data_IF_702079447877
#
_entry.id   IF_702079447877
#
_cell.length_a   1.000
_cell.length_b   1.000
_cell.length_c   1.000
_cell.angle_alpha   90.00
_cell.angle_beta   90.00
_cell.angle_gamma   90.00
#
_symmetry.space_group_name_H-M   'P 1'
#
loop_
_entity.id
_entity.type
_entity.pdbx_description
1 polymer ?
#
# COMPACT_ATOMS: atom_id res chain seq x y z
N UNK A 1 107.31 -27.48 -21.39
CA UNK A 1 107.12 -26.25 -21.25
C UNK A 1 105.60 -25.63 -21.43
N UNK A 2 105.06 -25.56 -20.79
CA UNK A 2 103.81 -25.00 -20.04
C UNK A 2 103.32 -23.73 -20.45
N UNK A 3 101.80 -23.75 -20.69
CA UNK A 3 101.51 -23.10 -20.62
C UNK A 3 99.77 -23.11 -20.29
N UNK A 4 99.45 -22.90 -18.81
CA UNK A 4 98.04 -22.81 -18.01
C UNK A 4 96.99 -21.28 -18.85
N UNK A 5 95.68 -22.01 -19.38
CA UNK A 5 94.70 -21.25 -19.43
C UNK A 5 93.46 -21.49 -18.91
N UNK A 6 93.06 -20.58 -17.75
CA UNK A 6 92.44 -20.79 -16.87
C UNK A 6 90.75 -19.92 -17.91
N UNK A 7 89.57 -21.03 -17.96
CA UNK A 7 88.63 -20.50 -18.60
C UNK A 7 87.67 -20.34 -17.35
N UNK A 8 87.52 -18.69 -17.23
CA UNK A 8 86.56 -18.56 -16.44
C UNK A 8 84.93 -18.57 -17.22
N UNK A 9 83.95 -19.26 -15.89
CA UNK A 9 82.43 -19.52 -16.83
C UNK A 9 82.30 -18.33 -15.56
N UNK A 10 81.31 -17.90 -16.16
CA UNK A 10 80.20 -16.53 -16.11
C UNK A 10 79.26 -17.27 -15.76
N UNK A 11 78.11 -17.17 -14.57
CA UNK A 11 77.45 -18.21 -13.94
C UNK A 11 76.11 -17.29 -14.51
N UNK A 12 75.34 -16.51 -14.92
CA UNK A 12 74.34 -15.53 -15.07
C UNK A 12 73.21 -16.36 -14.03
N UNK A 13 72.40 -15.47 -13.12
CA UNK A 13 71.90 -15.87 -11.95
C UNK A 13 69.89 -16.09 -13.19
N UNK A 14 69.18 -17.11 -13.28
CA UNK A 14 68.34 -17.12 -13.97
C UNK A 14 67.25 -16.57 -13.22
N UNK A 15 66.62 -15.71 -13.39
CA UNK A 15 65.26 -14.99 -13.10
C UNK A 15 64.27 -16.05 -13.10
N UNK A 16 63.46 -15.90 -12.27
CA UNK A 16 62.55 -17.73 -12.70
C UNK A 16 61.09 -16.88 -13.38
N UNK A 17 60.94 -16.88 -14.24
CA UNK A 17 59.43 -16.32 -15.30
C UNK A 17 58.62 -17.15 -14.99
N UNK A 18 58.50 -18.31 -14.24
CA UNK A 18 57.76 -18.82 -13.39
C UNK A 18 56.86 -18.45 -12.60
N UNK A 19 57.13 -17.95 -11.68
CA UNK A 19 56.41 -16.89 -10.46
C UNK A 19 55.29 -16.24 -11.04
N UNK A 20 55.89 -15.10 -11.95
CA UNK A 20 55.18 -13.65 -12.99
C UNK A 20 54.01 -14.56 -13.42
N UNK A 21 54.22 -15.89 -13.95
CA UNK A 21 53.09 -16.47 -14.49
C UNK A 21 52.26 -16.94 -13.93
N UNK A 22 52.52 -17.74 -11.88
CA UNK A 22 51.49 -18.00 -11.51
C UNK A 22 51.07 -17.01 -10.87
N UNK A 23 51.19 -15.90 -10.65
CA UNK A 23 50.51 -15.03 -9.88
C UNK A 23 49.80 -14.17 -10.96
N UNK A 24 50.15 -14.43 -12.38
CA UNK A 24 48.95 -13.60 -13.13
C UNK A 24 47.54 -14.66 -13.19
N UNK A 25 48.10 -16.00 -13.41
CA UNK A 25 46.96 -16.91 -13.59
C UNK A 25 46.35 -17.32 -12.23
N UNK A 26 46.35 -16.83 -10.95
CA UNK A 26 46.34 -16.77 -9.43
C UNK A 26 45.11 -15.41 -9.34
N UNK A 27 45.81 -14.37 -9.85
CA UNK A 27 44.98 -13.03 -10.31
C UNK A 27 43.51 -13.45 -11.51
N UNK A 28 43.49 -13.90 -11.93
CA UNK A 28 42.57 -14.20 -13.19
C UNK A 28 41.57 -15.04 -12.79
N UNK A 29 41.93 -16.32 -11.62
CA UNK A 29 41.04 -17.19 -11.23
C UNK A 29 40.54 -16.34 -10.06
N UNK A 30 40.87 -15.46 -9.45
CA UNK A 30 40.45 -14.69 -8.38
C UNK A 30 39.10 -13.54 -8.89
N UNK A 31 39.60 -12.74 -10.24
CA UNK A 31 38.76 -12.26 -10.43
C UNK A 31 37.70 -12.90 -11.08
N UNK A 32 37.47 -13.81 -11.81
CA UNK A 32 36.40 -14.24 -12.57
C UNK A 32 35.46 -15.52 -11.21
N UNK A 33 35.95 -15.44 -10.28
CA UNK A 33 35.45 -15.95 -9.71
C UNK A 33 34.46 -14.96 -8.63
N UNK A 34 34.98 -13.46 -8.53
CA UNK A 34 34.17 -12.37 -8.01
C UNK A 34 33.09 -11.92 -8.78
N UNK A 35 33.16 -12.31 -10.23
CA UNK A 35 31.81 -12.23 -11.32
C UNK A 35 30.56 -13.28 -11.25
N UNK A 36 30.93 -13.75 -10.56
CA UNK A 36 29.06 -15.22 -10.59
C UNK A 36 28.48 -14.73 -9.18
N UNK A 37 28.34 -13.96 -8.21
CA UNK A 37 27.94 -13.69 -6.96
C UNK A 37 26.98 -12.52 -7.51
N UNK A 38 26.62 -12.16 -8.74
CA UNK A 38 25.58 -11.37 -9.37
C UNK A 38 24.05 -12.50 -8.67
N UNK A 39 23.59 -12.07 -7.41
CA UNK A 39 22.47 -12.98 -7.32
C UNK A 39 21.38 -12.50 -8.53
N UNK A 40 21.46 -13.87 -8.95
CA UNK A 40 19.90 -13.49 -10.37
C UNK A 40 19.07 -13.50 -9.05
N UNK A 41 18.21 -11.76 -8.73
CA UNK A 41 16.90 -11.58 -8.01
C UNK A 41 16.24 -12.27 -9.53
N UNK A 42 15.62 -13.36 -9.42
CA UNK A 42 14.59 -13.58 -10.28
C UNK A 42 13.18 -12.89 -9.74
N UNK A 43 13.20 -11.79 -10.57
CA UNK A 43 11.60 -11.12 -10.81
C UNK A 43 10.47 -12.04 -10.76
N UNK A 44 10.05 -11.70 -9.83
CA UNK A 44 8.72 -12.16 -8.88
C UNK A 44 7.34 -11.52 -9.65
N UNK A 45 6.24 -12.79 -9.77
CA UNK A 45 4.73 -12.04 -10.13
C UNK A 45 4.15 -11.92 -8.76
N UNK A 46 4.02 -10.95 -8.39
CA UNK A 46 3.70 -10.75 -7.17
C UNK A 46 2.01 -10.90 -7.06
N UNK A 47 1.24 -11.57 -6.57
CA UNK A 47 -0.42 -11.14 -6.38
C UNK A 47 -0.74 -10.51 -5.22
N UNK A 48 -0.72 -9.40 -5.30
CA UNK A 48 -1.86 -8.28 -4.71
C UNK A 48 -3.13 -8.08 -4.41
N UNK A 49 -3.35 -8.41 -3.13
CA UNK A 49 -5.03 -7.80 -3.04
C UNK A 49 -5.18 -6.81 -2.20
N UNK A 50 -5.71 -5.31 -2.41
CA UNK A 50 -5.85 -4.62 -1.48
C UNK A 50 -7.19 -3.77 -2.09
N UNK A 51 -7.96 -3.16 -0.61
CA UNK A 51 -8.92 -2.44 -0.12
C UNK A 51 -9.01 -1.40 -0.89
N UNK A 52 -10.08 -0.42 -0.72
CA UNK A 52 -10.37 0.76 -1.54
C UNK A 52 -9.40 2.08 -1.09
N UNK A 53 -9.27 1.99 0.45
CA UNK A 53 -8.88 3.47 1.03
C UNK A 53 -7.58 3.27 0.92
N UNK A 54 -6.65 2.48 0.71
CA UNK A 54 -5.19 2.34 0.52
C UNK A 54 -4.85 2.20 -0.79
N UNK A 55 -5.43 2.60 -2.13
CA UNK A 55 -5.38 1.92 -3.20
C UNK A 55 -5.23 3.01 -4.60
N UNK A 56 -5.42 4.32 -3.75
CA UNK A 56 -4.88 5.41 -4.29
C UNK A 56 -3.28 5.35 -4.48
N UNK A 57 -3.09 5.34 -3.32
CA UNK A 57 -1.54 5.54 -2.91
C UNK A 57 -1.35 4.00 -3.40
N UNK A 58 -1.29 2.83 -3.53
CA UNK A 58 -0.71 1.82 -4.34
C UNK A 58 -0.51 1.82 -5.37
N UNK A 59 -1.63 2.56 -5.96
CA UNK A 59 -1.62 2.95 -7.87
C UNK A 59 -0.05 3.60 -8.21
N UNK A 60 0.22 4.84 -7.16
CA UNK A 60 1.34 5.77 -7.70
C UNK A 60 2.73 4.66 -7.13
N UNK A 61 2.27 3.84 -6.14
CA UNK A 61 3.77 3.32 -5.48
C UNK A 61 4.13 1.91 -5.85
N UNK A 62 2.92 1.18 -5.87
CA UNK A 62 3.18 -0.46 -6.88
C UNK A 62 3.43 -0.09 -8.11
N UNK A 63 4.01 0.79 -9.42
CA UNK A 63 4.66 0.55 -10.64
C UNK A 63 5.96 1.09 -9.94
N UNK A 64 6.43 2.19 -9.18
CA UNK A 64 7.56 2.21 -8.54
C UNK A 64 8.37 1.41 -8.04
N UNK A 65 7.62 0.36 -7.45
CA UNK A 65 8.54 -0.23 -6.95
C UNK A 65 8.44 -1.70 -7.78
N UNK A 66 7.37 -2.19 -8.59
CA UNK A 66 7.89 -2.86 -9.95
C UNK A 66 8.89 -2.72 -10.77
N UNK A 67 9.33 -0.89 -11.15
CA UNK A 67 10.24 -1.10 -11.65
C UNK A 67 11.27 -0.96 -11.24
N UNK A 68 11.80 -0.79 -9.79
CA UNK A 68 12.73 -0.87 -9.15
C UNK A 68 13.71 -2.05 -9.02
N UNK A 69 12.97 -3.01 -9.19
CA UNK A 69 12.84 -4.70 -8.35
C UNK A 69 12.57 -5.71 -9.56
N UNK A 70 12.08 -5.09 -10.87
CA UNK A 70 12.21 -6.07 -11.84
C UNK A 70 11.08 -7.11 -11.51
N UNK A 71 9.98 -6.85 -10.31
CA UNK A 71 9.13 -7.69 -9.92
C UNK A 71 7.71 -7.48 -10.88
N UNK A 72 7.04 -8.19 -11.25
CA UNK A 72 5.17 -7.68 -11.20
C UNK A 72 4.80 -7.80 -10.40
N UNK A 73 3.38 -7.06 -10.58
CA UNK A 73 2.52 -6.84 -9.81
C UNK A 73 0.92 -6.99 -10.01
N UNK A 74 0.28 -8.39 -9.85
CA UNK A 74 -1.22 -8.85 -10.62
C UNK A 74 -1.56 -8.12 -9.31
N UNK A 75 -2.97 -7.57 -9.39
CA UNK A 75 -3.68 -6.93 -8.38
C UNK A 75 -4.97 -6.95 -8.18
N UNK A 76 -5.58 -7.39 -7.23
CA UNK A 76 -6.60 -8.00 -7.07
C UNK A 76 -7.41 -6.47 -6.13
N UNK A 77 -8.28 -5.77 -6.61
CA UNK A 77 -9.19 -4.93 -5.77
C UNK A 77 -10.12 -6.00 -4.85
N UNK A 78 -10.68 -5.21 -3.60
CA UNK A 78 -11.87 -5.45 -2.87
C UNK A 78 -12.25 -5.30 -1.39
N UNK A 79 -13.23 -5.05 -1.21
CA UNK A 79 -13.26 -4.72 0.46
C UNK A 79 -12.72 -5.67 1.25
N UNK A 80 -12.01 -4.67 2.40
CA UNK A 80 -11.13 -5.66 3.85
C UNK A 80 -12.73 -6.39 4.25
N UNK A 81 -13.82 -6.75 4.21
CA UNK A 81 -14.69 -7.58 4.81
C UNK A 81 -15.63 -6.86 3.88
N UNK A 82 -16.70 -8.43 4.37
CA UNK A 82 -17.93 -7.85 4.20
C UNK A 82 -18.61 -9.66 3.61
N UNK A 83 -20.05 -9.77 2.50
CA UNK A 83 -19.87 -10.92 2.49
C UNK A 83 -19.65 -10.63 0.72
N UNK A 84 -19.39 -9.62 0.06
CA UNK A 84 -19.33 -9.74 -1.53
C UNK A 84 -18.44 -10.55 -1.60
N UNK A 85 -18.38 -11.59 -3.08
CA UNK A 85 -17.50 -12.35 -3.24
C UNK A 85 -15.60 -12.02 -3.36
N UNK A 86 -15.63 -10.47 -3.96
CA UNK A 86 -14.59 -9.82 -4.02
C UNK A 86 -13.63 -9.51 -2.87
N UNK A 87 -14.27 -9.56 -1.94
CA UNK A 87 -13.87 -9.53 -0.68
C UNK A 87 -12.88 -10.08 0.08
N UNK A 88 -11.45 -9.54 0.70
CA UNK A 88 -10.26 -10.55 0.66
C UNK A 88 -10.31 -11.48 1.55
N UNK A 89 -11.26 -11.42 2.67
CA UNK A 89 -11.38 -12.66 3.30
C UNK A 89 -12.08 -14.19 2.40
N UNK A 90 -12.69 -13.49 1.77
CA UNK A 90 -13.22 -14.66 0.82
C UNK A 90 -12.98 -14.94 -0.31
N UNK A 91 -11.95 -14.41 -1.15
CA UNK A 91 -11.16 -14.69 -2.32
C UNK A 91 -9.79 -15.40 -1.40
N UNK A 92 -9.51 -15.25 -0.11
CA UNK A 92 -8.32 -15.98 0.48
C UNK A 92 -8.98 -17.31 1.01
N UNK A 93 -10.75 -17.23 1.32
CA UNK A 93 -10.95 -18.47 1.78
C UNK A 93 -11.10 -19.31 0.62
N UNK A 94 -11.55 -18.90 -0.80
CA UNK A 94 -11.45 -19.77 -2.03
C UNK A 94 -10.23 -19.99 -2.30
N UNK A 95 -9.10 -19.65 -2.28
CA UNK A 95 -7.42 -20.24 -2.21
C UNK A 95 -7.32 -19.63 -3.37
N UNK A 96 -7.44 -18.21 -3.19
CA UNK A 96 -7.17 -17.30 -4.63
C UNK A 96 -5.65 -17.01 -4.14
N UNK A 97 -4.76 -16.83 -4.99
CA UNK A 97 -3.16 -16.81 -4.70
C UNK A 97 -2.95 -15.36 -4.46
N UNK A 98 -2.48 -15.19 -3.24
CA UNK A 98 -1.96 -13.79 -2.76
C UNK A 98 -0.64 -13.65 -2.02
N UNK A 99 0.54 -12.82 -2.36
CA UNK A 99 1.72 -12.54 -1.63
C UNK A 99 0.87 -11.67 -0.78
N UNK A 100 0.91 -10.34 -1.16
CA UNK A 100 0.39 -9.47 -0.31
C UNK A 100 -1.19 -9.25 0.03
N UNK A 101 -1.55 -8.89 1.12
CA UNK A 101 -3.14 -7.97 1.62
C UNK A 101 -2.52 -7.02 2.02
N UNK A 102 -3.55 -5.73 1.22
CA UNK A 102 -3.88 -4.36 1.84
C UNK A 102 -4.96 -4.25 2.45
N UNK A 103 -5.40 -3.86 3.74
CA UNK A 103 -6.63 -4.16 4.14
C UNK A 103 -6.76 -3.14 5.58
N UNK A 104 -7.90 -3.24 5.70
CA UNK A 104 -8.27 -2.59 7.27
C UNK A 104 -7.54 -3.39 8.19
N UNK A 105 -6.96 -2.93 9.54
CA UNK A 105 -6.21 -3.06 10.27
C UNK A 105 -6.68 -4.22 11.08
N UNK A 106 -7.93 -4.17 11.71
CA UNK A 106 -8.56 -5.02 12.96
C UNK A 106 -9.14 -6.19 12.06
N UNK A 107 -9.50 -5.99 10.79
CA UNK A 107 -9.65 -7.28 10.13
C UNK A 107 -8.79 -8.04 9.48
N UNK A 108 -7.49 -7.51 9.23
CA UNK A 108 -6.06 -7.99 8.74
C UNK A 108 -6.18 -8.57 10.61
N UNK A 109 -5.61 -8.17 11.57
CA UNK A 109 -6.11 -8.50 13.01
C UNK A 109 -6.78 -10.18 12.86
N UNK A 110 -8.22 -9.83 12.42
CA UNK A 110 -8.88 -11.35 12.19
C UNK A 110 -8.34 -12.22 11.67
N UNK A 111 -8.14 -12.09 10.58
CA UNK A 111 -7.16 -13.19 9.63
C UNK A 111 -5.76 -13.66 10.09
N UNK A 112 -5.24 -12.87 10.69
CA UNK A 112 -4.02 -13.42 12.10
C UNK A 112 -4.61 -14.56 12.74
N UNK A 113 -5.38 -14.15 13.25
CA UNK A 113 -6.45 -14.66 14.28
C UNK A 113 -6.74 -16.23 13.56
N UNK A 114 -7.18 -16.39 12.78
CA UNK A 114 -7.72 -17.48 12.11
C UNK A 114 -6.34 -17.65 11.25
N UNK A 115 -5.14 -17.80 11.51
CA UNK A 115 -4.16 -18.09 10.63
C UNK A 115 -4.14 -18.39 9.11
N UNK A 116 -4.52 -17.26 8.86
CA UNK A 116 -4.45 -16.93 7.18
C UNK A 116 -3.29 -15.85 7.12
N UNK A 117 -2.65 -15.80 7.76
CA UNK A 117 -1.77 -14.63 7.89
C UNK A 117 -0.92 -15.20 8.46
N UNK A 118 0.42 -14.45 7.82
CA UNK A 118 2.19 -14.97 8.56
C UNK A 118 2.36 -13.86 9.75
N UNK A 119 2.05 -14.72 11.05
CA UNK A 119 2.20 -14.11 12.25
C UNK A 119 3.41 -12.91 12.00
N UNK A 120 3.55 -11.84 12.99
CA UNK A 120 4.66 -10.57 12.82
C UNK A 120 4.39 -10.43 11.20
N UNK A 121 4.18 -10.60 10.41
CA UNK A 121 4.43 -9.88 8.96
C UNK A 121 3.17 -8.81 8.70
N UNK A 122 2.07 -8.59 9.89
CA UNK A 122 1.97 -7.09 9.58
C UNK A 122 1.99 -5.75 9.62
N UNK A 123 2.13 -4.80 8.92
CA UNK A 123 2.73 -3.65 9.16
C UNK A 123 1.80 -2.86 8.76
N UNK A 124 1.94 -1.40 9.83
CA UNK A 124 1.21 -0.71 9.47
C UNK A 124 1.26 0.73 8.12
N UNK A 125 0.79 1.18 7.59
CA UNK A 125 0.67 1.72 6.31
C UNK A 125 0.31 3.16 6.06
N UNK A 126 -1.41 3.58 6.39
CA UNK A 126 -1.71 4.51 6.70
C UNK A 126 -2.84 4.54 7.70
N UNK A 127 -3.20 6.28 7.88
CA UNK A 127 -4.82 6.41 8.51
C UNK A 127 -5.26 6.86 7.77
N UNK A 128 -6.68 6.64 7.40
CA UNK A 128 -7.61 7.06 6.69
C UNK A 128 -8.37 7.70 7.82
N UNK A 129 -8.87 9.10 7.32
CA UNK A 129 -10.36 10.05 7.88
C UNK A 129 -11.11 10.09 6.68
N UNK A 130 -12.50 10.45 7.45
CA UNK A 130 -13.73 10.05 6.62
C UNK A 130 -13.98 11.91 6.48
N UNK A 131 -14.04 12.16 4.48
CA UNK A 131 -14.25 13.57 4.31
C UNK A 131 -15.91 13.37 4.02
N UNK A 132 -16.13 14.34 3.45
CA UNK A 132 -17.64 14.86 2.38
C UNK A 132 -17.14 15.77 1.19
N UNK A 133 -17.88 14.86 0.14
CA UNK A 133 -17.94 15.95 -1.41
C UNK A 133 -19.54 16.25 -1.30
N UNK A 134 -19.68 17.26 -2.42
CA UNK A 134 -20.32 18.04 -2.65
C UNK A 134 -20.29 17.65 -4.52
N UNK A 135 -21.38 17.76 -5.49
CA UNK A 135 -21.03 17.80 -6.86
C UNK A 135 -20.19 19.14 -7.36
N UNK A 136 -19.64 19.03 -8.28
CA UNK A 136 -18.94 20.27 -9.13
C UNK A 136 -19.91 21.24 -8.88
N UNK A 137 -19.22 22.38 -8.68
CA UNK A 137 -20.17 23.47 -8.72
C UNK A 137 -21.00 24.22 -7.49
N UNK A 138 -21.41 22.74 -6.88
CA UNK A 138 -22.08 22.98 -5.75
C UNK A 138 -21.37 23.91 -4.62
N UNK A 139 -22.36 24.62 -3.66
CA UNK A 139 -21.85 25.45 -2.63
C UNK A 139 -21.43 23.89 -1.83
N UNK A 140 -20.99 24.55 -0.82
CA UNK A 140 -19.48 23.71 -0.04
C UNK A 140 -20.28 23.97 1.38
N UNK A 141 -21.39 23.35 2.15
CA UNK A 141 -21.15 23.41 3.48
C UNK A 141 -20.21 23.79 4.11
N UNK A 142 -20.34 24.48 5.42
CA UNK A 142 -19.43 24.32 6.52
C UNK A 142 -19.80 23.04 7.24
N UNK A 143 -18.46 22.49 7.50
CA UNK A 143 -18.29 21.24 8.34
C UNK A 143 -17.23 21.23 9.82
N UNK A 144 -16.85 22.60 9.85
CA UNK A 144 -15.47 22.66 10.47
C UNK A 144 -15.60 22.76 12.05
N UNK A 145 -17.07 22.23 12.51
CA UNK A 145 -17.36 21.98 13.84
C UNK A 145 -18.38 21.13 13.62
N UNK A 146 -18.62 20.46 15.22
CA UNK A 146 -19.56 19.58 15.22
C UNK A 146 -21.00 20.04 14.89
N UNK A 147 -21.13 21.23 15.65
CA UNK A 147 -22.63 22.03 15.39
C UNK A 147 -22.66 22.20 13.68
N UNK A 148 -21.76 22.90 13.01
CA UNK A 148 -21.52 22.82 11.46
C UNK A 148 -22.09 21.64 10.61
N UNK A 149 -21.48 20.63 11.03
CA UNK A 149 -21.95 19.65 10.47
C UNK A 149 -23.02 18.78 10.46
N UNK A 150 -23.63 19.45 11.56
CA UNK A 150 -24.96 18.80 12.49
C UNK A 150 -25.85 19.85 11.26
N UNK A 151 -26.02 21.24 11.19
CA UNK A 151 -26.36 21.45 10.89
C UNK A 151 -26.49 21.26 9.09
N UNK A 152 -25.53 21.35 8.31
CA UNK A 152 -25.52 20.60 6.98
C UNK A 152 -26.03 19.51 6.54
N UNK A 153 -26.13 18.31 7.43
CA UNK A 153 -26.62 17.15 7.28
C UNK A 153 -28.37 16.72 7.31
N UNK A 154 -28.82 18.31 8.81
CA UNK A 154 -29.97 18.35 8.28
C UNK A 154 -30.58 19.36 7.42
N UNK A 155 -29.96 19.89 6.92
CA UNK A 155 -29.92 20.94 5.30
C UNK A 155 -30.41 20.28 4.45
N UNK A 156 -28.92 19.24 4.08
CA UNK A 156 -29.68 17.94 3.05
C UNK A 156 -30.02 17.21 2.71
N UNK A 157 -30.74 17.17 1.23
CA UNK A 157 -32.00 16.72 0.71
C UNK A 157 -31.50 15.24 0.39
N UNK A 158 -30.14 14.76 0.56
CA UNK A 158 -29.80 13.40 0.42
C UNK A 158 -28.32 13.59 0.78
N UNK A 159 -28.38 12.19 1.26
CA UNK A 159 -26.95 11.86 1.61
C UNK A 159 -26.60 10.02 1.49
N UNK A 160 -25.07 9.73 0.72
CA UNK A 160 -24.80 9.11 0.59
C UNK A 160 -23.76 8.75 1.33
N UNK A 161 -23.52 7.28 1.64
CA UNK A 161 -22.64 6.53 2.18
C UNK A 161 -21.70 5.13 1.75
N UNK A 162 -20.54 4.73 2.17
CA UNK A 162 -20.50 4.03 1.24
C UNK A 162 -20.44 2.47 2.36
N UNK A 163 -20.29 1.46 1.77
CA UNK A 163 -20.67 -0.10 2.19
C UNK A 163 -19.47 -0.26 3.13
N UNK A 164 -18.21 0.64 3.14
CA UNK A 164 -17.52 0.18 3.86
C UNK A 164 -17.09 0.34 5.46
N UNK A 165 -15.94 0.03 5.71
CA UNK A 165 -16.07 0.84 7.57
C UNK A 165 -16.04 2.24 7.52
N UNK A 166 -16.27 3.32 7.03
CA UNK A 166 -16.61 4.84 7.31
C UNK A 166 -17.95 5.21 7.12
N UNK A 167 -18.87 3.64 5.93
CA UNK A 167 -20.42 3.87 6.19
C UNK A 167 -20.94 3.22 7.29
N UNK A 168 -20.27 2.39 7.84
CA UNK A 168 -20.78 1.37 8.92
C UNK A 168 -20.86 2.39 10.13
N UNK A 169 -19.21 3.06 10.36
CA UNK A 169 -19.60 4.15 11.27
C UNK A 169 -20.51 5.65 11.36
N UNK A 170 -20.92 5.99 10.27
CA UNK A 170 -21.70 6.88 10.13
C UNK A 170 -23.10 6.42 9.93
N UNK A 171 -23.57 5.62 9.29
CA UNK A 171 -24.78 4.36 10.10
C UNK A 171 -24.88 4.21 11.40
N UNK A 172 -24.49 3.94 12.03
CA UNK A 172 -24.67 2.96 12.95
C UNK A 172 -24.21 4.09 14.02
N UNK A 173 -23.07 5.33 14.44
CA UNK A 173 -22.54 6.25 15.15
C UNK A 173 -22.78 7.38 14.88
N UNK A 174 -22.29 7.82 13.88
CA UNK A 174 -22.40 9.27 13.35
C UNK A 174 -23.61 10.03 13.56
N UNK A 175 -24.72 9.63 13.07
CA UNK A 175 -25.73 10.20 13.38
C UNK A 175 -26.50 10.32 14.74
N UNK A 176 -26.38 9.60 15.80
CA UNK A 176 -26.63 9.26 16.88
C UNK A 176 -25.53 9.89 17.65
N UNK A 177 -24.49 10.17 17.75
CA UNK A 177 -23.51 11.00 18.50
C UNK A 177 -24.09 12.32 18.22
N UNK A 178 -24.58 13.04 16.66
CA UNK A 178 -25.21 14.23 16.30
C UNK A 178 -26.08 14.27 17.02
N UNK A 179 -27.09 13.40 17.60
CA UNK A 179 -28.61 13.47 17.55
C UNK A 179 -29.47 13.68 16.68
N UNK A 180 -29.01 13.45 15.26
CA UNK A 180 -30.36 13.56 13.81
C UNK A 180 -30.63 12.58 13.15
N UNK A 181 -30.56 11.21 13.95
CA UNK A 181 -30.57 9.68 13.68
C UNK A 181 -32.57 9.56 12.58
N UNK A 182 -32.81 10.23 13.29
CA UNK A 182 -34.22 9.94 12.98
C UNK A 182 -34.54 11.13 11.72
N UNK A 183 -33.96 12.20 11.64
CA UNK A 183 -33.95 13.31 10.97
C UNK A 183 -33.34 13.01 9.57
N UNK A 184 -31.96 11.76 9.49
CA UNK A 184 -31.61 11.94 8.66
C UNK A 184 -31.66 10.14 7.87
N UNK A 185 -31.96 8.96 8.65
CA UNK A 185 -32.26 8.13 8.03
C UNK A 185 -33.59 8.06 6.77
N UNK A 186 -33.96 8.96 6.83
CA UNK A 186 -35.06 8.74 5.37
C UNK A 186 -34.51 9.17 4.33
N UNK A 187 -33.51 10.12 4.10
CA UNK A 187 -32.84 10.92 3.03
C UNK A 187 -31.58 10.43 3.58
N UNK A 188 -30.86 9.29 3.98
CA UNK A 188 -29.31 8.46 4.16
C UNK A 188 -29.17 7.32 3.38
N UNK A 189 -28.53 6.88 2.50
CA UNK A 189 -28.41 5.65 1.91
C UNK A 189 -27.10 5.33 2.10
N UNK A 190 -27.32 3.67 1.79
CA UNK A 190 -25.58 3.33 1.64
C UNK A 190 -25.85 3.14 0.12
N UNK A 191 -24.29 3.15 -0.41
CA UNK A 191 -24.16 2.52 -1.74
C UNK A 191 -23.18 1.64 -2.10
N UNK A 192 -23.64 0.73 -2.44
CA UNK A 192 -23.26 -0.40 -2.54
C UNK A 192 -22.02 -0.48 -3.60
N UNK A 193 -20.92 -0.98 -3.28
CA UNK A 193 -19.98 -1.29 -4.61
C UNK A 193 -19.30 -0.36 -5.25
N UNK A 194 -19.76 1.16 -5.49
CA UNK A 194 -19.09 2.00 -6.38
C UNK A 194 -18.75 3.01 -5.37
N UNK A 195 -18.05 4.03 -5.43
CA UNK A 195 -17.15 5.39 -4.86
C UNK A 195 -18.90 6.31 -4.97
N UNK A 196 -18.55 6.47 -3.50
CA UNK A 196 -19.71 7.32 -3.25
C UNK A 196 -19.59 8.80 -3.89
N UNK A 197 -18.36 9.26 -4.33
CA UNK A 197 -17.98 10.36 -5.31
C UNK A 197 -19.13 10.76 -6.82
N UNK A 198 -19.30 9.14 -7.23
CA UNK A 198 -19.63 9.19 -8.57
C UNK A 198 -21.40 9.34 -8.32
N UNK A 199 -21.43 8.84 -7.55
CA UNK A 199 -23.51 9.24 -7.09
C UNK A 199 -23.57 10.91 -6.84
N UNK A 200 -23.12 11.41 -6.30
CA UNK A 200 -22.36 12.81 -5.79
C UNK A 200 -22.35 13.73 -7.37
N UNK A 201 -21.44 13.10 -8.01
CA UNK A 201 -21.04 14.08 -8.95
C UNK A 201 -22.10 13.75 -10.21
N UNK A 202 -22.94 12.28 -10.21
CA UNK A 202 -24.27 12.52 -11.29
C UNK A 202 -24.97 13.34 -10.68
N UNK A 203 -25.25 13.82 -9.34
CA UNK A 203 -26.52 14.53 -8.78
C UNK A 203 -27.83 13.64 -8.16
N UNK A 204 -27.43 12.28 -8.21
CA UNK A 204 -28.01 11.42 -7.62
C UNK A 204 -28.02 11.54 -6.04
N UNK A 205 -27.51 12.24 -5.56
CA UNK A 205 -27.18 12.75 -4.25
C UNK A 205 -26.84 14.23 -3.90
N UNK A 206 -27.20 14.82 -2.94
CA UNK A 206 -26.50 15.98 -2.24
C UNK A 206 -25.35 16.09 -2.10
N UNK A 207 -24.75 15.32 -1.08
CA UNK A 207 -23.75 14.88 -0.39
C UNK A 207 -23.35 13.62 -0.26
N UNK A 208 -21.81 13.68 0.23
CA UNK A 208 -21.44 11.99 0.29
C UNK A 208 -20.51 12.17 0.78
N UNK A 209 -20.14 10.79 1.60
CA UNK A 209 -19.14 10.83 3.12
C UNK A 209 -18.52 9.04 2.54
N UNK A 210 -17.25 9.27 2.36
CA UNK A 210 -16.55 8.37 1.87
C UNK A 210 -14.74 8.59 2.80
N UNK A 211 -14.06 7.48 2.75
CA UNK A 211 -12.62 7.93 3.11
C UNK A 211 -12.14 8.88 1.92
N UNK A 212 -11.29 9.75 3.02
CA UNK A 212 -10.19 10.69 2.07
C UNK A 212 -10.33 10.46 0.66
N UNK A 213 -8.67 9.43 0.73
CA UNK A 213 -8.61 8.68 -0.23
C UNK A 213 -9.31 7.99 -1.86
N UNK A 214 -10.35 7.77 -1.54
CA UNK A 214 -11.68 7.10 -2.11
C UNK A 214 -12.35 8.28 -2.59
N UNK A 215 -12.58 9.40 -2.25
CA UNK A 215 -13.56 11.04 -2.71
C UNK A 215 -12.34 11.47 -3.70
N UNK A 216 -11.29 11.89 -3.23
CA UNK A 216 -10.21 12.80 -4.40
C UNK A 216 -10.28 12.29 -5.77
N UNK A 217 -9.96 10.92 -5.87
CA UNK A 217 -9.84 10.63 -7.33
C UNK A 217 -11.21 10.66 -8.46
N UNK A 218 -12.28 10.75 -7.85
CA UNK A 218 -12.94 10.95 -8.52
C UNK A 218 -13.83 12.21 -9.27
N UNK A 219 -13.61 12.35 -10.26
CA UNK A 219 -13.91 14.05 -11.04
C UNK A 219 -15.63 14.01 -11.09
N UNK A 220 -16.05 15.34 -10.68
CA UNK A 220 -17.21 15.88 -10.75
C UNK A 220 -17.66 16.25 -9.38
N UNK A 221 -17.13 15.62 -8.69
CA UNK A 221 -17.35 16.13 -7.32
C UNK A 221 -16.44 16.87 -6.64
N UNK A 222 -16.61 17.74 -5.71
CA UNK A 222 -16.02 18.62 -5.00
C UNK A 222 -15.85 18.34 -3.73
N UNK A 223 -14.59 17.77 -3.24
CA UNK A 223 -13.75 17.51 -1.83
C UNK A 223 -14.48 18.70 -0.79
N UNK A 224 -15.15 18.69 -0.14
CA UNK A 224 -15.12 19.67 0.77
C UNK A 224 -14.28 20.10 2.16
N UNK A 225 -14.29 18.66 3.03
CA UNK A 225 -13.01 18.81 3.84
C UNK A 225 -13.00 16.98 4.80
N UNK A 226 -12.43 17.03 6.15
CA UNK A 226 -12.67 16.43 6.98
C UNK A 226 -13.31 16.15 7.42
N UNK A 227 -14.41 15.64 8.28
CA UNK A 227 -15.62 15.35 9.35
C UNK A 227 -14.79 16.01 10.78
N UNK A 228 -14.75 16.64 11.78
CA UNK A 228 -14.39 17.18 12.59
C UNK A 228 -13.97 15.91 13.82
N UNK A 229 -12.78 16.12 13.82
CA UNK A 229 -11.98 15.04 14.74
C UNK A 229 -12.17 14.19 16.07
N UNK A 230 -13.16 15.50 16.53
CA UNK A 230 -14.03 15.13 17.70
C UNK A 230 -14.88 13.75 16.74
N UNK A 231 -15.32 13.45 16.07
CA UNK A 231 -16.36 13.13 15.20
C UNK A 231 -15.70 11.96 14.32
N UNK A 232 -14.12 11.78 13.83
CA UNK A 232 -14.23 11.04 13.42
C UNK A 232 -13.74 9.78 13.77
N UNK A 233 -13.85 8.66 13.06
CA UNK A 233 -13.46 6.92 13.06
C UNK A 233 -12.47 6.85 12.39
N UNK A 234 -10.91 7.25 12.72
CA UNK A 234 -9.96 7.06 11.76
C UNK A 234 -9.76 5.19 11.91
N UNK A 235 -9.33 5.09 10.29
CA UNK A 235 -9.31 3.50 9.77
C UNK A 235 -7.87 3.33 9.37
N UNK A 236 -7.54 2.58 10.40
CA UNK A 236 -6.04 1.82 10.15
C UNK A 236 -5.65 1.33 9.36
N UNK A 237 -4.76 1.30 7.79
CA UNK A 237 -4.62 0.56 7.10
C UNK A 237 -3.75 -0.35 6.99
N UNK A 238 -3.66 -1.58 7.14
CA UNK A 238 -1.98 -2.26 7.32
C UNK A 238 -2.29 -3.33 5.78
N UNK A 239 -0.43 -4.08 5.52
CA UNK A 239 -0.31 -4.96 5.14
C UNK A 239 0.32 -6.66 6.10
N UNK A 240 -0.01 -7.28 5.21
CA UNK A 240 0.15 -8.69 5.70
C UNK A 240 0.77 -9.73 4.42
N UNK A 241 1.32 -10.92 4.96
CA UNK A 241 1.60 -11.71 3.81
C UNK A 241 0.63 -13.28 4.15
N UNK A 242 -0.24 -13.36 3.86
CA UNK A 242 -0.93 -14.56 3.27
C UNK A 242 0.04 -15.87 4.01
N UNK A 243 -0.35 -17.26 5.03
CA UNK A 243 0.15 -18.09 4.70
C UNK A 243 0.74 -18.58 3.46
N UNK A 244 -0.27 -18.86 2.13
CA UNK A 244 0.15 -19.42 1.12
C UNK A 244 0.70 -18.89 0.34
N UNK A 245 1.25 -17.78 0.88
CA UNK A 245 2.21 -17.03 -0.19
C UNK A 245 3.36 -17.76 -0.71
N UNK A 246 3.57 -17.20 -1.92
CA UNK A 246 4.84 -17.86 -2.77
C UNK A 246 6.44 -17.47 -2.97
N UNK A 247 6.04 -15.86 -2.87
CA UNK A 247 7.21 -14.85 -2.95
C UNK A 247 7.06 -14.05 -1.36
N UNK A 248 7.49 -14.71 -0.31
CA UNK A 248 6.94 -14.31 1.01
C UNK A 248 8.35 -13.13 1.26
N UNK A 249 9.40 -13.36 0.37
CA UNK A 249 10.60 -12.14 0.58
C UNK A 249 10.39 -10.98 -0.62
N UNK A 250 9.67 -11.51 -1.92
CA UNK A 250 9.53 -9.94 -1.95
C UNK A 250 8.17 -9.82 -1.75
N UNK A 251 7.18 -9.90 -1.34
CA UNK A 251 6.16 -9.48 -0.48
C UNK A 251 6.29 -8.75 0.61
N UNK A 252 7.07 -8.92 1.01
CA UNK A 252 8.38 -8.31 2.42
C UNK A 252 8.65 -6.75 2.00
N UNK A 253 9.55 -7.33 1.14
CA UNK A 253 10.12 -5.72 0.44
C UNK A 253 8.94 -4.90 -0.02
N UNK A 254 8.30 -5.40 -0.66
CA UNK A 254 7.10 -4.96 -1.00
C UNK A 254 6.81 -3.49 0.30
N UNK A 255 5.96 -4.44 1.02
CA UNK A 255 5.62 -3.74 2.27
C UNK A 255 6.23 -2.77 3.15
N UNK A 256 7.93 -3.23 3.23
CA UNK A 256 8.67 -2.27 3.73
C UNK A 256 8.80 -1.22 3.24
N UNK A 257 8.58 -1.43 1.55
CA UNK A 257 8.96 -0.35 0.94
C UNK A 257 7.49 0.82 0.77
N UNK A 258 5.82 0.33 0.39
CA UNK A 258 4.88 1.00 0.84
C UNK A 258 4.74 1.80 2.16
N UNK A 259 5.56 0.87 3.23
CA UNK A 259 5.64 2.11 4.64
C UNK A 259 6.93 2.63 4.95
N UNK A 260 7.64 2.92 4.21
CA UNK A 260 9.06 3.15 4.01
C UNK A 260 8.79 5.55 4.21
N UNK A 261 9.45 5.49 4.58
CA UNK A 261 9.37 7.24 4.99
C UNK A 261 9.85 7.56 3.57
N UNK A 262 10.22 7.47 2.68
CA UNK A 262 10.29 7.51 0.94
C UNK A 262 8.78 7.48 0.29
N UNK A 263 8.11 6.54 0.76
CA UNK A 263 6.92 6.45 -0.05
C UNK A 263 5.84 7.90 1.29
N UNK A 264 5.76 8.03 2.18
CA UNK A 264 4.98 8.83 2.59
C UNK A 264 4.50 9.67 1.99
N UNK A 265 5.48 10.82 1.23
CA UNK A 265 4.76 11.93 0.45
C UNK A 265 3.88 11.76 -0.49
N UNK A 266 3.51 10.46 -1.19
CA UNK A 266 2.76 10.37 -2.44
C UNK A 266 1.77 9.64 -1.57
N UNK A 267 1.86 8.88 -0.52
CA UNK A 267 0.74 8.23 0.64
C UNK A 267 -0.51 9.89 1.07
N UNK A 268 0.31 10.82 1.34
CA UNK A 268 -0.20 11.89 2.07
C UNK A 268 -0.72 12.73 0.75
N UNK A 269 -0.38 12.70 -0.56
CA UNK A 269 -0.69 13.15 -1.74
C UNK A 269 -1.96 12.73 -1.88
N UNK A 270 -2.38 11.52 -1.64
CA UNK A 270 -3.73 10.86 -1.67
C UNK A 270 -4.56 10.96 -0.29
N UNK A 271 -4.71 11.93 0.23
CA UNK A 271 -5.58 12.03 1.14
C UNK A 271 -5.56 11.04 2.62
N UNK A 272 -5.00 10.23 2.80
CA UNK A 272 -3.89 9.91 3.90
C UNK A 272 -3.06 10.49 4.70
N UNK A 273 -2.91 9.88 6.16
CA UNK A 273 -2.28 10.25 6.89
C UNK A 273 -1.10 9.04 7.36
N UNK A 274 0.18 10.08 7.97
CA UNK A 274 1.12 9.04 8.05
C UNK A 274 1.06 8.48 8.96
N UNK A 275 1.38 7.22 9.37
CA UNK A 275 1.99 6.36 10.35
C UNK A 275 3.69 6.20 10.81
N UNK A 276 4.15 6.51 10.29
CA UNK A 276 5.86 6.63 10.22
C UNK A 276 5.56 6.79 11.57
N UNK A 277 6.45 5.86 12.94
CA UNK A 277 6.53 6.00 14.17
C UNK A 277 7.90 7.51 14.10
N UNK A 278 7.73 8.01 14.59
CA UNK A 278 8.67 9.15 14.89
C UNK A 278 9.39 8.40 16.43
#
# INVERSE_FOLDING_TARGET
MLLSSRIFLNAQPDTPSSMKNLLLKLCTVALVAMSTAAANVQAADLHVMSSGGFTAAYKLLGPRFASATGNTLDTALGPSMGKSPEAIPNRLERGEPADVVIMVGYALDDLIKEGKIIPGSRVELADSRIGMVVREGAAKPDIGSVEALRQALLHAKSIAYSDSASGVYIERELFKRLGIEDQVKPKAKMIPRIPVASVVANGDYEIGFQQVSELLPIKGATYVGKIPESLQSVTRYAAGIPIGAQHPKEAKALIDYLASPEAQPEVKSTGLDSVTMH
#
